data_IF_912447341209
#
_entry.id   IF_912447341209
#
_cell.length_a   1.000
_cell.length_b   1.000
_cell.length_c   1.000
_cell.angle_alpha   90.00
_cell.angle_beta   90.00
_cell.angle_gamma   90.00
#
_symmetry.space_group_name_H-M   'P 1'
#
loop_
_entity.id
_entity.type
_entity.pdbx_description
1 polymer ?
#
# COMPACT_ATOMS: atom_id res chain seq x y z
N UNK A 1 20.70 -14.10 -1.13
CA UNK A 1 19.96 -13.68 -0.46
C UNK A 1 18.30 -13.43 -0.92
N UNK A 2 17.24 -13.67 -0.02
CA UNK A 2 16.06 -13.52 -0.89
C UNK A 2 15.73 -11.96 -0.89
N UNK A 3 15.09 -11.08 -1.50
CA UNK A 3 14.92 -9.40 -1.65
C UNK A 3 13.97 -8.77 -0.31
N UNK A 4 13.88 -8.60 0.17
CA UNK A 4 12.55 -8.04 1.59
C UNK A 4 11.45 -7.54 1.00
N UNK A 5 10.72 -8.04 1.07
CA UNK A 5 9.29 -7.35 0.91
C UNK A 5 8.94 -6.20 1.72
N UNK A 6 8.31 -5.36 1.33
CA UNK A 6 7.83 -4.08 1.68
C UNK A 6 6.40 -3.99 1.20
N UNK A 7 5.27 -3.87 1.54
CA UNK A 7 3.69 -3.40 0.61
C UNK A 7 3.80 -2.00 1.06
N UNK A 8 3.15 -1.65 -0.26
CA UNK A 8 3.26 -0.21 -0.18
C UNK A 8 1.79 -0.06 -0.22
N UNK A 9 1.65 1.26 0.60
CA UNK A 9 -0.16 1.67 0.76
C UNK A 9 -0.46 2.21 -0.29
N UNK A 10 -1.58 2.45 -0.60
CA UNK A 10 -2.59 3.07 -1.45
C UNK A 10 -2.18 4.75 -1.33
N UNK A 11 -1.99 5.13 -0.26
CA UNK A 11 -1.70 6.72 -0.11
C UNK A 11 -0.23 7.00 -0.47
N UNK A 12 0.58 6.21 -0.56
CA UNK A 12 1.81 6.25 -0.87
C UNK A 12 2.03 6.26 -2.90
N UNK A 13 1.10 5.01 -3.11
CA UNK A 13 1.52 4.97 -4.51
C UNK A 13 0.31 5.93 -5.41
N UNK A 14 -0.66 6.60 -4.42
CA UNK A 14 -1.20 7.82 -5.34
C UNK A 14 0.27 9.02 -5.64
N UNK A 15 0.59 9.20 -4.49
CA UNK A 15 1.54 10.42 -4.39
C UNK A 15 2.92 9.77 -5.63
N UNK A 16 3.46 8.65 -5.58
CA UNK A 16 4.30 8.26 -6.66
C UNK A 16 3.87 8.99 -7.73
N UNK A 17 3.11 8.24 -8.07
CA UNK A 17 2.89 9.09 -9.07
C UNK A 17 1.89 10.11 -9.35
N UNK A 18 2.16 11.07 -9.00
CA UNK A 18 1.47 12.63 -9.10
C UNK A 18 2.39 14.01 -8.49
N UNK A 19 3.69 13.73 -9.89
CA UNK A 19 4.82 14.69 -9.59
C UNK A 19 4.31 16.21 -8.54
N UNK A 20 2.92 16.67 -9.25
CA UNK A 20 2.89 18.07 -8.47
C UNK A 20 2.29 17.89 -7.01
N UNK A 21 2.08 16.66 -6.66
CA UNK A 21 1.74 16.51 -4.86
C UNK A 21 2.77 17.26 -4.54
N UNK A 22 3.21 17.52 -2.73
CA UNK A 22 4.12 18.00 -2.27
C UNK A 22 5.24 16.97 -1.44
N UNK A 23 4.19 16.12 -1.10
CA UNK A 23 4.83 14.93 -0.68
C UNK A 23 5.95 13.49 -1.63
N UNK A 24 5.45 14.41 -3.27
CA UNK A 24 6.41 13.28 -4.20
C UNK A 24 7.86 13.34 -3.82
N UNK A 25 8.28 14.05 -3.22
CA UNK A 25 10.04 14.13 -3.18
C UNK A 25 9.95 13.50 -2.70
N UNK A 26 9.67 12.83 -1.32
CA UNK A 26 9.50 12.50 0.22
C UNK A 26 9.32 11.16 -0.39
N UNK A 27 7.98 10.71 -1.37
CA UNK A 27 8.14 9.39 -1.42
C UNK A 27 8.65 8.64 -2.33
N UNK A 28 9.35 9.91 -3.56
CA UNK A 28 10.28 9.16 -4.75
C UNK A 28 11.98 8.67 -3.43
N UNK A 29 12.11 9.82 -2.64
CA UNK A 29 13.43 9.52 -1.79
C UNK A 29 13.75 8.38 -1.13
N UNK A 30 11.99 7.67 -0.27
CA UNK A 30 12.07 6.96 0.71
C UNK A 30 11.85 5.39 -0.45
N UNK A 31 11.23 5.61 -1.82
CA UNK A 31 10.81 3.95 -2.64
C UNK A 31 12.97 3.87 -3.13
N UNK A 32 13.32 4.86 -3.47
CA UNK A 32 14.80 4.58 -3.89
C UNK A 32 15.72 4.49 -2.57
N UNK A 33 15.34 4.59 -1.61
CA UNK A 33 16.35 4.39 -0.95
C UNK A 33 16.01 2.92 -0.42
N UNK A 34 14.34 2.40 -0.25
CA UNK A 34 14.07 1.05 0.30
C UNK A 34 14.92 0.31 -1.22
N UNK A 35 14.84 0.81 -2.33
CA UNK A 35 15.09 -0.47 -3.18
C UNK A 35 16.89 -0.72 -3.06
N UNK A 36 17.45 0.42 -3.11
CA UNK A 36 18.87 0.24 -2.85
C UNK A 36 19.45 -0.80 -1.60
N UNK A 37 18.17 -1.19 -1.22
CA UNK A 37 18.56 -2.36 0.12
C UNK A 37 18.32 -4.01 0.15
N UNK A 38 18.60 -4.01 -0.89
CA UNK A 38 17.84 -5.29 -1.69
C UNK A 38 16.63 -5.59 -0.92
N UNK A 39 15.64 -5.09 -2.00
CA UNK A 39 14.03 -4.73 -1.67
C UNK A 39 13.30 -5.25 -2.17
N UNK A 40 12.09 -5.77 -2.67
CA UNK A 40 10.90 -5.78 -3.30
C UNK A 40 9.49 -5.40 -2.90
N UNK A 41 9.29 -4.07 -3.86
CA UNK A 41 7.90 -3.06 -3.52
C UNK A 41 7.07 -4.33 -4.15
N UNK A 42 5.81 -4.11 -3.05
CA UNK A 42 4.62 -5.36 -3.33
C UNK A 42 2.87 -4.30 -3.05
N UNK A 43 2.18 -4.85 -4.30
CA UNK A 43 0.86 -4.37 -3.29
C UNK A 43 -0.06 -5.47 -3.54
N UNK A 44 -1.15 -4.76 -3.40
CA UNK A 44 -2.34 -6.07 -3.62
C UNK A 44 -3.71 -5.42 -4.65
N UNK A 45 -4.56 -6.08 -4.86
CA UNK A 45 -5.70 -5.95 -5.55
C UNK A 45 -6.51 -4.67 -5.00
N UNK A 46 -6.34 -4.64 -3.72
CA UNK A 46 -6.76 -3.71 -2.76
C UNK A 46 -6.15 -2.67 -3.16
N UNK A 47 -5.20 -2.60 -2.92
CA UNK A 47 -4.62 -1.33 -3.33
C UNK A 47 -5.22 -0.72 -4.83
N UNK A 48 -5.39 -1.66 -5.64
CA UNK A 48 -5.32 -0.98 -6.93
C UNK A 48 -6.65 -0.45 -7.14
N UNK A 49 -8.10 -1.40 -6.25
CA UNK A 49 -9.38 -0.58 -6.36
C UNK A 49 -9.13 0.89 -5.76
N UNK A 50 -8.39 0.73 -4.42
CA UNK A 50 -8.60 1.93 -3.47
C UNK A 50 -7.53 3.31 -4.80
N UNK A 51 -6.89 2.44 -4.98
CA UNK A 51 -6.16 3.97 -6.40
C UNK A 51 -7.04 4.27 -7.39
N UNK A 52 -7.65 3.32 -7.94
CA UNK A 52 -8.52 3.60 -8.87
C UNK A 52 -9.53 4.51 -8.45
N UNK A 53 -10.30 4.16 -7.23
CA UNK A 53 -11.44 4.91 -6.94
C UNK A 53 -11.01 6.68 -6.81
N UNK A 54 -9.62 6.86 -6.10
CA UNK A 54 -9.46 8.15 -5.85
C UNK A 54 -8.48 8.78 -6.90
N UNK A 55 -8.38 7.86 -8.21
CA UNK A 55 -7.77 8.71 -9.50
C UNK A 55 -9.03 9.06 -10.68
N UNK A 56 -10.06 8.06 -10.19
CA UNK A 56 -11.23 8.60 -11.11
C UNK A 56 -12.38 9.17 -10.48
N UNK A 57 -12.27 9.52 -9.11
CA UNK A 57 -13.21 10.11 -8.53
C UNK A 57 -13.27 12.01 -8.79
N UNK A 58 -14.32 12.41 -9.26
CA UNK A 58 -14.43 13.63 -9.32
C UNK A 58 -13.43 15.01 -8.40
N UNK A 59 -12.80 15.68 -9.10
CA UNK A 59 -12.49 16.70 -8.27
C UNK A 59 -12.81 17.08 -6.95
N UNK A 60 -14.28 17.41 -7.34
CA UNK A 60 -15.12 18.11 -6.26
C UNK A 60 -15.65 17.36 -5.22
N UNK A 61 -15.10 15.93 -5.67
CA UNK A 61 -15.16 14.57 -4.15
C UNK A 61 -13.56 14.15 -3.81
N UNK A 62 -12.72 15.11 -3.91
CA UNK A 62 -11.14 14.63 -3.56
C UNK A 62 -10.53 13.85 -4.22
N UNK A 63 -11.42 13.77 -5.16
CA UNK A 63 -10.68 12.67 -6.50
C UNK A 63 -9.48 13.05 -7.30
N UNK A 64 -8.82 12.93 -8.06
CA UNK A 64 -7.82 13.48 -9.18
C UNK A 64 -8.79 13.40 -11.01
N UNK A 65 -9.90 13.09 -10.78
CA UNK A 65 -10.80 13.22 -12.06
C UNK A 65 -9.93 13.12 -12.96
N UNK A 66 -9.18 12.10 -12.98
CA UNK A 66 -8.69 10.94 -14.34
C UNK A 66 -9.56 9.98 -15.13
N UNK A 67 -9.27 9.88 -16.13
CA UNK A 67 -10.20 9.00 -17.23
C UNK A 67 -9.93 7.53 -16.82
N UNK A 68 -10.37 6.63 -17.02
CA UNK A 68 -10.47 5.01 -16.61
C UNK A 68 -9.32 4.76 -17.08
N UNK A 69 -8.92 5.20 -19.03
CA UNK A 69 -7.60 5.11 -19.48
C UNK A 69 -5.89 5.25 -18.74
N UNK A 70 -6.43 6.87 -18.15
CA UNK A 70 -5.28 7.32 -17.53
C UNK A 70 -4.64 6.86 -15.99
N UNK A 71 -5.96 6.19 -15.36
CA UNK A 71 -5.77 5.90 -13.92
C UNK A 71 -4.94 4.12 -14.54
N UNK A 72 -5.24 3.67 -15.82
CA UNK A 72 -4.98 2.31 -15.99
C UNK A 72 -3.52 2.18 -15.90
N UNK A 73 -3.38 3.91 -17.09
CA UNK A 73 -1.57 3.18 -17.46
C UNK A 73 -0.93 3.55 -16.12
N UNK A 74 -1.42 4.46 -15.27
CA UNK A 74 -0.73 4.62 -13.78
C UNK A 74 -0.50 3.28 -13.21
N UNK A 75 -1.67 2.57 -12.99
CA UNK A 75 -1.47 0.89 -12.72
C UNK A 75 -0.67 0.40 -13.35
N UNK A 76 -0.35 -0.05 -14.49
CA UNK A 76 -0.17 -0.53 -14.98
C UNK A 76 1.99 -0.43 -14.61
N UNK A 77 2.18 0.93 -14.36
CA UNK A 77 3.38 1.77 -14.20
C UNK A 77 4.10 1.19 -13.27
N UNK A 78 3.10 0.67 -11.84
CA UNK A 78 3.72 0.69 -10.92
C UNK A 78 3.32 -1.08 -11.01
N UNK A 79 2.47 -1.56 -11.75
CA UNK A 79 2.62 -3.14 -11.76
C UNK A 79 3.70 -3.36 -12.43
N UNK A 80 4.14 -2.79 -13.38
CA UNK A 80 5.77 -3.67 -14.40
C UNK A 80 6.72 -3.45 -12.92
N UNK A 81 6.56 -2.38 -11.93
CA UNK A 81 7.98 -2.14 -11.16
C UNK A 81 7.50 -2.85 -9.32
N UNK A 82 6.78 -3.52 -9.57
CA UNK A 82 6.15 -4.25 -7.92
C UNK A 82 5.64 -5.66 -8.34
N UNK A 83 5.56 -6.31 -7.17
CA UNK A 83 4.94 -7.57 -7.13
C UNK A 83 4.11 -7.53 -6.51
N UNK A 84 2.13 -8.06 -7.56
CA UNK A 84 2.07 -8.78 -6.71
C UNK A 84 1.52 -9.76 -5.62
N UNK A 85 0.70 -9.16 -4.60
CA UNK A 85 0.44 -10.77 -3.13
C UNK A 85 -0.96 -10.57 -3.83
N UNK A 86 -0.92 -11.97 -3.96
CA UNK A 86 -2.70 -12.49 -4.82
C UNK A 86 -3.59 -12.76 -3.55
N UNK A 87 -4.64 -11.97 -3.96
CA UNK A 87 -5.91 -12.64 -2.73
C UNK A 87 -6.01 -13.85 -2.89
N UNK A 88 -6.37 -14.86 -1.73
CA UNK A 88 -7.08 -16.20 -2.01
C UNK A 88 -7.53 -16.35 -0.56
N UNK A 89 -8.50 -17.73 -1.03
CA UNK A 89 -8.69 -17.90 0.10
C UNK A 89 -8.36 -18.25 1.86
N UNK A 90 -6.69 -18.35 1.74
CA UNK A 90 -5.99 -18.17 2.87
C UNK A 90 -6.22 -16.57 3.39
N UNK A 91 -5.96 -15.91 2.44
CA UNK A 91 -6.10 -14.34 2.89
C UNK A 91 -7.34 -13.57 3.94
N UNK A 92 -8.45 -14.37 3.02
CA UNK A 92 -9.48 -13.96 3.89
C UNK A 92 -10.04 -14.95 4.91
N UNK A 93 -9.68 -15.82 4.64
CA UNK A 93 -9.70 -16.65 6.24
C UNK A 93 -8.50 -15.80 7.49
N UNK A 94 -7.83 -15.54 7.24
CA UNK A 94 -6.85 -14.94 7.82
C UNK A 94 -7.41 -13.06 8.38
N UNK A 95 -7.63 -12.58 7.47
CA UNK A 95 -8.74 -11.60 7.23
C UNK A 95 -10.24 -11.33 8.35
N UNK A 96 -10.45 -12.49 8.37
CA UNK A 96 -12.26 -12.59 9.35
C UNK A 96 -11.19 -13.21 10.78
N UNK A 97 -10.22 -13.61 10.77
CA UNK A 97 -9.54 -14.12 12.63
C UNK A 97 -9.18 -12.56 12.60
N UNK A 98 -8.27 -11.66 11.82
CA UNK A 98 -8.05 -10.57 12.99
C UNK A 98 -9.29 -9.43 13.40
N UNK A 99 -10.50 -9.63 11.96
CA UNK A 99 -11.23 -8.95 12.72
C UNK A 99 -11.93 -9.01 13.98
N UNK A 100 -11.49 -10.10 14.59
CA UNK A 100 -12.70 -10.55 16.02
C UNK A 100 -11.26 -10.38 16.69
N UNK A 101 -10.15 -10.91 16.39
CA UNK A 101 -8.86 -10.72 17.54
C UNK A 101 -8.52 -9.39 17.89
N UNK A 102 -8.46 -8.74 17.23
CA UNK A 102 -8.63 -7.12 17.31
C UNK A 102 -9.67 -6.01 17.24
N UNK A 103 -10.64 -6.41 17.07
CA UNK A 103 -11.85 -6.14 17.72
C UNK A 103 -11.94 -4.76 16.58
N UNK A 104 -11.97 -5.76 15.31
CA UNK A 104 -11.83 -4.08 14.18
C UNK A 104 -13.08 -3.55 14.16
N UNK A 105 -13.13 -2.60 13.81
CA UNK A 105 -14.79 -1.84 13.55
C UNK A 105 -14.46 -0.98 12.34
N UNK A 106 -15.67 -0.42 11.61
CA UNK A 106 -15.38 0.82 10.99
C UNK A 106 -14.22 0.75 9.47
N UNK A 107 -14.07 1.90 9.17
CA UNK A 107 -13.04 1.72 8.35
C UNK A 107 -11.89 0.74 8.42
N UNK A 108 -11.89 0.81 9.75
CA UNK A 108 -10.22 -0.58 9.80
C UNK A 108 -10.64 -1.42 9.46
N UNK A 109 -11.65 -2.03 8.33
CA UNK A 109 -11.93 -3.37 8.23
C UNK A 109 -10.66 -3.84 7.02
N UNK A 110 -10.40 -2.51 6.61
CA UNK A 110 -9.67 -2.49 4.94
C UNK A 110 -7.83 -2.65 5.47
N UNK A 111 -7.72 -1.74 6.57
CA UNK A 111 -6.05 -1.80 6.64
C UNK A 111 -6.14 -3.27 7.24
N UNK A 112 -7.08 -3.88 7.79
CA UNK A 112 -6.98 -5.45 8.50
C UNK A 112 -6.82 -6.61 7.28
N UNK A 113 -7.51 -6.36 6.24
CA UNK A 113 -7.39 -6.40 4.62
C UNK A 113 -5.90 -6.55 4.48
N UNK A 114 -5.49 -5.72 4.16
CA UNK A 114 -3.67 -5.24 4.06
C UNK A 114 -2.74 -6.56 4.92
N UNK A 115 -3.26 -6.09 6.22
CA UNK A 115 -2.64 -6.81 7.29
C UNK A 115 -2.58 -8.42 6.88
N UNK A 116 -3.38 -9.38 6.91
CA UNK A 116 -3.92 -10.89 6.52
C UNK A 116 -3.06 -10.82 5.14
N UNK A 117 -2.69 -10.21 4.53
CA UNK A 117 -2.46 -10.04 3.23
C UNK A 117 -0.70 -10.21 3.48
N UNK A 118 0.10 -9.21 3.96
CA UNK A 118 1.28 -9.28 4.70
C UNK A 118 1.39 -10.61 5.00
N UNK A 119 0.83 -11.70 5.99
CA UNK A 119 0.91 -12.02 7.09
C UNK A 119 1.09 -13.53 6.36
N UNK A 120 0.33 -13.74 4.99
CA UNK A 120 -0.33 -14.62 4.00
C UNK A 120 0.92 -14.90 3.34
N UNK A 121 1.40 -13.77 2.53
CA UNK A 121 2.88 -13.59 1.99
C UNK A 121 3.94 -13.31 2.95
N UNK A 122 4.22 -13.39 4.39
CA UNK A 122 5.21 -13.39 4.72
C UNK A 122 5.92 -12.12 4.82
N UNK A 123 4.90 -10.88 4.34
CA UNK A 123 5.67 -9.79 4.46
C UNK A 123 4.93 -8.66 5.91
N UNK A 124 6.68 -8.38 5.94
CA UNK A 124 6.37 -7.67 7.36
C UNK A 124 6.36 -6.23 7.59
N UNK A 125 7.07 -5.53 6.43
CA UNK A 125 6.67 -4.25 6.47
C UNK A 125 5.67 -3.06 5.16
N UNK A 126 5.49 -2.15 6.09
CA UNK A 126 4.35 -1.78 4.81
C UNK A 126 4.92 0.36 5.06
N UNK A 127 5.30 0.52 3.87
CA UNK A 127 5.14 2.27 3.88
C UNK A 127 3.77 2.72 3.46
N UNK A 128 3.82 3.59 4.25
CA UNK A 128 2.68 4.42 4.31
C UNK A 128 2.43 5.23 5.59
N UNK A 129 1.40 6.80 4.71
CA UNK A 129 1.51 7.62 5.68
C UNK A 129 0.67 7.44 7.10
N UNK A 130 -0.43 6.60 6.98
CA UNK A 130 -1.13 6.28 8.20
C UNK A 130 -0.40 5.20 9.02
N UNK A 131 0.84 5.15 9.56
CA UNK A 131 1.99 4.40 10.69
C UNK A 131 1.05 3.87 11.37
N UNK A 132 0.42 4.82 12.24
CA UNK A 132 -0.20 4.87 13.56
C UNK A 132 -1.41 3.94 13.25
N UNK A 133 -2.28 3.67 11.81
CA UNK A 133 -3.62 2.91 12.25
C UNK A 133 -2.86 1.06 12.32
N UNK A 134 -1.35 1.06 12.06
CA UNK A 134 -1.19 -0.23 12.36
C UNK A 134 -0.54 -0.50 13.33
N UNK A 135 -0.72 0.19 14.13
CA UNK A 135 -0.03 -0.19 15.30
C UNK A 135 -0.10 -1.22 16.49
N UNK A 136 -1.25 -1.25 15.95
CA UNK A 136 -2.13 -2.66 16.98
C UNK A 136 -1.41 -4.28 16.19
N UNK A 137 -0.87 -4.02 15.63
CA UNK A 137 -0.45 -5.37 14.34
C UNK A 137 0.84 -5.27 15.31
N UNK A 138 1.65 -6.23 15.89
CA UNK A 138 3.04 -5.81 16.70
C UNK A 138 3.76 -7.40 15.48
N UNK A 139 3.31 -7.73 14.55
CA UNK A 139 3.77 -8.46 13.15
C UNK A 139 4.22 -7.48 12.63
N UNK A 140 3.59 -6.56 12.23
CA UNK A 140 3.95 -5.29 11.27
C UNK A 140 4.54 -4.09 11.65
N UNK A 141 5.52 -3.61 10.51
CA UNK A 141 6.43 -2.63 11.07
C UNK A 141 5.87 -1.97 9.84
N UNK A 142 5.07 -0.42 10.75
CA UNK A 142 4.74 0.99 9.52
C UNK A 142 5.69 1.56 9.63
N UNK A 143 5.86 1.90 8.28
CA UNK A 143 7.33 2.77 7.96
C UNK A 143 6.82 3.78 7.52
N UNK A 144 6.62 5.35 8.09
CA UNK A 144 6.30 6.54 7.48
C UNK A 144 8.05 6.97 6.53
N UNK A 145 7.08 7.25 5.13
CA UNK A 145 8.43 7.76 4.14
C UNK A 145 9.19 8.55 4.68
N UNK A 146 8.80 9.37 5.89
CA UNK A 146 9.89 10.66 6.38
C UNK A 146 10.86 10.03 7.53
N UNK A 147 10.63 8.67 7.49
CA UNK A 147 11.57 7.97 8.36
C UNK A 147 12.49 6.90 7.81
N UNK A 148 12.08 6.83 6.76
CA UNK A 148 13.40 6.01 5.68
C UNK A 148 14.55 6.51 5.48
N UNK A 149 16.01 6.04 5.63
CA UNK A 149 16.96 6.92 5.70
C UNK A 149 17.68 6.12 5.15
N UNK A 150 19.17 6.41 4.20
CA UNK A 150 19.95 5.60 3.65
C UNK A 150 21.25 5.00 4.45
#
# INVERSE_FOLDING_TARGET
MAPTPYLVDTNVLLRWLKPEDRDYPLVVSAIDIILQRSAVLCFTSQNVAEFWNTCTRPLARNGYGLSPQETDSRVRYFEERMQLLPDSLTVHQEWRKLLVSNSVSGVQVHDARLVAAMRVHDVKQILTFNDRDFARYSDVEALHPRTIKS
#
